data_IF_344762330875
#
_entry.id   IF_344762330875
#
_cell.length_a   1.000
_cell.length_b   1.000
_cell.length_c   1.000
_cell.angle_alpha   90.00
_cell.angle_beta   90.00
_cell.angle_gamma   90.00
#
_symmetry.space_group_name_H-M   'P 1'
#
loop_
_entity.id
_entity.type
_entity.pdbx_description
1 polymer ?
#
# COMPACT_ATOMS: atom_id res chain seq x y z
N UNK A 1 -13.39 7.64 2.54
CA UNK A 1 -13.91 6.55 3.84
C UNK A 1 -12.11 6.83 4.77
N UNK A 2 -12.12 6.16 5.78
CA UNK A 2 -11.43 6.10 6.67
C UNK A 2 -11.60 4.92 7.67
N UNK A 3 -10.43 4.07 7.55
CA UNK A 3 -10.66 2.25 8.64
C UNK A 3 -9.54 2.50 9.10
N UNK A 4 -9.40 2.42 10.43
CA UNK A 4 -8.37 2.34 11.47
C UNK A 4 -7.54 3.62 12.24
N UNK A 5 -6.84 3.66 13.13
CA UNK A 5 -7.15 4.81 13.43
C UNK A 5 -6.83 5.87 13.09
N UNK A 6 -7.00 6.87 13.45
CA UNK A 6 -6.95 8.49 13.39
C UNK A 6 -5.33 8.89 13.03
N UNK A 7 -4.76 8.66 14.17
CA UNK A 7 -3.53 8.83 14.43
C UNK A 7 -2.29 7.83 13.85
N UNK A 8 -2.86 7.01 12.79
CA UNK A 8 -1.99 5.83 12.38
C UNK A 8 -0.75 6.69 11.72
N UNK A 9 0.13 6.27 11.40
CA UNK A 9 1.89 6.96 10.89
C UNK A 9 1.87 6.38 9.25
N UNK A 10 1.52 5.11 9.22
CA UNK A 10 0.51 4.21 7.72
C UNK A 10 -0.34 4.71 7.38
N UNK A 11 -0.22 5.33 6.43
CA UNK A 11 -1.57 5.32 5.37
C UNK A 11 -1.65 4.68 4.18
N UNK A 12 -2.56 3.92 3.71
CA UNK A 12 -2.80 2.86 2.58
C UNK A 12 -3.69 3.84 1.86
N UNK A 13 -3.66 4.42 0.62
CA UNK A 13 -4.87 5.15 -0.09
C UNK A 13 -5.28 4.04 -1.19
N UNK A 14 -6.37 3.67 -1.39
CA UNK A 14 -7.03 3.07 -2.11
C UNK A 14 -8.24 3.39 -2.94
N UNK A 15 -8.93 3.53 -4.43
CA UNK A 15 -9.81 4.46 -4.96
C UNK A 15 -11.26 3.65 -4.56
N UNK A 16 -11.79 2.27 -4.12
CA UNK A 16 -12.76 1.93 -4.02
C UNK A 16 -12.81 1.18 -2.31
N UNK A 17 -13.44 1.71 -1.39
CA UNK A 17 -13.95 1.27 -0.52
C UNK A 17 -14.53 -0.28 -0.63
N UNK A 18 -14.06 -0.59 0.85
CA UNK A 18 -14.92 -2.04 0.72
C UNK A 18 -16.61 -1.71 1.14
N UNK A 19 -17.47 -2.69 0.89
CA UNK A 19 -18.64 -3.12 1.86
C UNK A 19 -18.43 -3.45 3.30
N UNK A 20 -18.75 -2.73 3.97
CA UNK A 20 -18.76 -2.50 5.58
C UNK A 20 -20.00 -3.16 6.15
N UNK A 21 -19.78 -4.58 7.54
CA UNK A 21 -20.44 -4.70 8.21
C UNK A 21 -21.50 -3.95 9.09
N UNK A 22 -22.66 -4.28 9.37
CA UNK A 22 -23.49 -3.58 10.42
C UNK A 22 -22.55 -3.48 11.38
N UNK A 23 -22.26 -2.30 12.57
CA UNK A 23 -21.79 -2.09 13.73
C UNK A 23 -20.41 -2.41 13.38
N UNK A 24 -19.72 -2.01 12.50
CA UNK A 24 -18.13 -2.69 12.48
C UNK A 24 -17.01 -1.27 12.91
N UNK A 25 -16.04 -2.02 13.51
CA UNK A 25 -15.48 -0.68 13.90
C UNK A 25 -14.06 -1.45 14.11
N UNK A 26 -13.01 -1.19 13.69
CA UNK A 26 -11.82 -1.53 13.12
C UNK A 26 -10.96 -1.76 14.49
N UNK A 27 -11.57 -1.53 15.72
CA UNK A 27 -10.89 -1.69 16.89
C UNK A 27 -11.51 -3.33 17.66
N UNK A 28 -12.70 -3.86 17.43
CA UNK A 28 -13.29 -4.46 17.37
C UNK A 28 -12.59 -6.07 17.62
N UNK A 29 -12.49 -6.99 17.57
CA UNK A 29 -12.24 -8.64 17.38
C UNK A 29 -12.40 -9.09 16.18
N UNK A 30 -11.71 -9.67 15.38
CA UNK A 30 -12.00 -10.34 14.11
C UNK A 30 -12.43 -8.86 12.95
N UNK A 31 -12.17 -7.56 13.23
CA UNK A 31 -12.57 -6.94 12.26
C UNK A 31 -12.60 -7.15 10.97
N UNK A 32 -10.79 -7.53 10.70
CA UNK A 32 -10.32 -7.71 9.58
C UNK A 32 -11.45 -9.49 8.45
N UNK A 33 -11.21 -10.48 9.52
CA UNK A 33 -12.11 -11.30 9.06
C UNK A 33 -13.65 -11.03 8.38
N UNK A 34 -13.84 -10.51 9.43
CA UNK A 34 -15.63 -9.74 8.69
C UNK A 34 -15.13 -9.38 7.50
N UNK A 35 -14.43 -8.22 7.49
CA UNK A 35 -14.59 -7.50 6.00
C UNK A 35 -14.15 -8.66 5.12
N UNK A 36 -13.55 -9.37 4.99
CA UNK A 36 -13.10 -10.32 4.59
C UNK A 36 -13.79 -10.99 4.14
N UNK A 37 -15.15 -11.63 5.03
CA UNK A 37 -16.35 -12.65 5.02
C UNK A 37 -17.03 -11.71 3.77
N UNK A 38 -17.32 -10.41 4.15
CA UNK A 38 -18.13 -9.50 3.19
C UNK A 38 -17.89 -9.63 1.94
N UNK A 39 -16.47 -9.21 2.16
CA UNK A 39 -15.86 -8.40 0.47
C UNK A 39 -14.91 -9.94 -0.51
N UNK A 40 -15.06 -10.81 0.10
CA UNK A 40 -14.42 -12.10 -0.57
C UNK A 40 -12.93 -11.44 -0.93
N UNK A 41 -12.02 -12.77 -1.90
CA UNK A 41 -11.12 -12.33 -2.17
C UNK A 41 -10.21 -11.38 -2.69
N UNK A 42 -10.94 -10.79 -2.96
CA UNK A 42 -10.19 -9.24 -3.26
C UNK A 42 -10.03 -8.70 -2.17
N UNK A 43 -10.65 -8.06 -0.89
CA UNK A 43 -9.74 -7.45 -0.28
C UNK A 43 -9.07 -8.29 0.57
N UNK A 44 -9.28 -9.52 0.82
CA UNK A 44 -8.10 -10.37 1.16
C UNK A 44 -6.73 -10.06 0.52
N UNK A 45 -6.76 -10.19 -0.27
CA UNK A 45 -5.53 -9.69 -0.89
C UNK A 45 -4.57 -8.58 -0.62
N UNK A 46 -5.82 -7.52 -0.17
CA UNK A 46 -5.31 -6.53 -0.07
C UNK A 46 -4.69 -6.50 1.26
N UNK A 47 -5.54 -6.85 1.98
CA UNK A 47 -5.00 -6.38 3.63
C UNK A 47 -3.59 -7.95 3.83
N UNK A 48 -3.96 -8.71 2.98
CA UNK A 48 -2.51 -9.70 3.06
C UNK A 48 -1.76 -9.29 2.86
N UNK A 49 -1.21 -8.38 1.46
CA UNK A 49 -0.39 -7.83 0.62
C UNK A 49 0.27 -6.69 2.08
N UNK A 50 -0.66 -6.14 2.63
CA UNK A 50 -0.22 -4.85 3.65
C UNK A 50 0.04 -5.24 4.90
N UNK A 51 -0.02 -6.67 5.49
CA UNK A 51 0.30 -7.25 6.54
C UNK A 51 1.76 -7.49 6.00
N UNK A 52 1.89 -8.47 5.00
CA UNK A 52 3.26 -8.55 4.55
C UNK A 52 3.99 -7.32 3.77
N UNK A 53 3.59 -6.77 4.38
CA UNK A 53 4.56 -4.87 4.04
C UNK A 53 4.85 -4.42 4.98
N UNK A 54 3.59 -4.30 6.25
CA UNK A 54 3.83 -3.67 7.44
C UNK A 54 4.54 -4.96 9.03
N UNK A 55 4.15 -6.13 8.93
CA UNK A 55 4.40 -7.10 9.95
C UNK A 55 6.10 -7.20 10.23
N UNK A 56 5.99 -6.96 11.89
CA UNK A 56 7.56 -6.56 11.92
C UNK A 56 8.50 -8.21 11.85
N UNK A 57 7.65 -9.42 11.61
CA UNK A 57 7.98 -10.60 11.23
C UNK A 57 7.70 -11.22 10.35
N UNK A 58 8.12 -12.54 10.30
CA UNK A 58 7.42 -13.32 9.11
C UNK A 58 5.56 -13.83 9.49
N UNK A 59 4.94 -13.73 10.88
CA UNK A 59 4.08 -13.69 11.49
C UNK A 59 2.98 -12.80 10.81
N UNK A 60 3.13 -12.67 9.22
CA UNK A 60 1.90 -11.63 8.75
C UNK A 60 0.27 -12.11 8.60
N UNK A 61 0.28 -13.33 9.55
CA UNK A 61 -0.92 -13.67 9.43
C UNK A 61 -1.73 -13.34 10.61
N UNK A 62 -0.75 -13.45 11.86
CA UNK A 62 -1.23 -13.06 13.13
C UNK A 62 -1.48 -11.48 13.02
N UNK A 63 -0.66 -11.24 12.71
CA UNK A 63 -0.61 -9.29 11.84
C UNK A 63 -1.33 -8.80 11.72
N UNK A 64 -1.79 -9.61 10.14
CA UNK A 64 -3.27 -8.97 9.22
C UNK A 64 -4.21 -9.25 10.41
N UNK A 65 -4.76 -10.48 11.15
CA UNK A 65 -6.08 -10.60 11.70
C UNK A 65 -5.95 -9.71 13.28
N UNK A 66 -5.04 -9.10 14.04
CA UNK A 66 -5.10 -9.21 15.26
C UNK A 66 -4.07 -7.61 15.34
N UNK A 67 -3.83 -7.05 14.01
CA UNK A 67 -2.79 -6.20 14.28
C UNK A 67 -2.92 -5.02 13.60
N UNK A 68 -2.96 -5.27 12.48
CA UNK A 68 -2.87 -3.78 11.04
C UNK A 68 -3.95 -3.05 10.85
N UNK A 69 -4.72 -2.93 11.07
CA UNK A 69 -5.89 -1.79 11.36
C UNK A 69 -6.14 -1.62 13.03
N UNK A 70 -5.38 -1.78 13.89
CA UNK A 70 -5.59 -1.89 15.26
C UNK A 70 -4.47 -0.08 15.58
N UNK A 71 -3.40 -0.28 15.18
CA UNK A 71 -2.38 0.87 15.66
C UNK A 71 -1.74 2.12 14.75
N UNK A 72 -1.24 0.96 13.84
CA UNK A 72 -0.07 1.96 13.06
C UNK A 72 -0.51 2.13 12.04
N UNK A 73 -1.59 1.43 11.10
CA UNK A 73 -2.01 1.55 9.45
C UNK A 73 -3.13 2.07 9.84
N UNK A 74 -3.12 3.11 8.76
CA UNK A 74 -4.88 3.55 8.21
C UNK A 74 -5.22 3.12 6.71
N UNK A 75 -5.98 2.89 6.30
CA UNK A 75 -6.63 2.77 4.77
C UNK A 75 -7.95 3.71 4.47
N UNK A 76 -7.54 4.70 3.80
CA UNK A 76 -7.91 5.91 3.14
C UNK A 76 -8.49 5.23 1.92
N UNK A 77 -9.81 5.19 1.35
CA UNK A 77 -10.42 5.24 -0.05
C UNK A 77 -11.26 6.55 -0.49
N UNK A 78 -10.78 6.93 -1.57
CA UNK A 78 -11.42 8.29 -1.99
C UNK A 78 -11.04 9.41 -1.58
N UNK A 79 -9.76 9.39 -1.03
CA UNK A 79 -8.88 10.62 -0.53
C UNK A 79 -8.90 11.34 -1.41
N UNK A 80 -8.64 12.98 -1.39
CA UNK A 80 -7.94 13.61 -2.08
C UNK A 80 -7.26 14.39 -1.34
N UNK A 81 -6.25 14.68 -0.49
CA UNK A 81 -5.24 14.80 0.39
C UNK A 81 -4.27 13.69 0.94
N UNK A 82 -3.18 13.84 1.04
CA UNK A 82 -2.50 13.05 2.04
C UNK A 82 -2.76 12.96 3.38
N UNK A 83 -2.68 11.97 4.06
CA UNK A 83 -3.33 12.28 5.53
C UNK A 83 -2.41 13.33 6.40
N UNK A 84 -2.69 13.83 7.62
CA UNK A 84 -1.58 14.89 8.39
C UNK A 84 -0.98 13.94 8.86
N UNK A 85 -1.41 12.65 9.57
CA UNK A 85 -1.01 11.79 10.62
C UNK A 85 -0.59 10.97 10.16
N UNK A 86 -0.08 10.75 9.16
CA UNK A 86 0.64 10.03 8.50
C UNK A 86 1.88 10.27 8.09
N UNK A 87 2.94 9.62 8.28
CA UNK A 87 4.75 9.81 8.04
C UNK A 87 4.34 8.91 6.14
N UNK A 88 4.18 7.73 6.42
CA UNK A 88 4.48 7.00 5.19
C UNK A 88 2.89 6.77 4.86
N UNK A 89 3.37 6.68 2.98
CA UNK A 89 2.15 7.18 2.27
C UNK A 89 2.34 5.90 1.34
N UNK A 90 1.40 4.56 1.21
CA UNK A 90 1.30 3.96 0.09
C UNK A 90 0.37 3.93 -0.85
N UNK A 91 0.50 5.01 -2.23
CA UNK A 91 -0.36 5.41 -2.81
C UNK A 91 -0.81 3.60 -3.92
N UNK A 92 -1.52 3.31 -3.79
CA UNK A 92 -1.98 2.11 -4.43
C UNK A 92 -3.19 2.16 -5.64
N UNK A 93 -2.25 2.32 -6.49
CA UNK A 93 -2.98 2.50 -7.87
C UNK A 93 -2.63 3.53 -8.63
N UNK A 94 -3.26 3.76 -10.01
CA UNK A 94 -2.94 5.11 -10.75
C UNK A 94 -4.44 5.66 -10.10
N UNK A 95 -5.34 5.18 -9.90
CA UNK A 95 -6.77 5.89 -9.51
C UNK A 95 -7.01 6.56 -8.30
N UNK A 96 -6.21 6.17 -7.50
CA UNK A 96 -5.96 6.54 -5.88
C UNK A 96 -4.72 7.54 -6.19
N UNK A 97 -3.90 7.42 -7.22
CA UNK A 97 -2.67 8.72 -7.67
C UNK A 97 -3.35 10.03 -7.88
N UNK A 98 -4.07 9.57 -9.08
CA UNK A 98 -4.86 11.07 -10.01
C UNK A 98 -5.73 11.55 -8.97
N UNK A 99 -6.79 10.77 -7.93
CA UNK A 99 -7.56 11.53 -6.39
C UNK A 99 -6.91 12.57 -6.01
N UNK A 100 -5.39 11.83 -5.38
CA UNK A 100 -4.29 12.56 -5.12
C UNK A 100 -3.72 13.82 -5.87
N UNK A 101 -4.20 14.40 -7.12
CA UNK A 101 -3.37 15.18 -7.62
C UNK A 101 -1.80 14.62 -7.79
N UNK A 102 -1.23 13.71 -7.60
CA UNK A 102 0.28 12.84 -7.95
C UNK A 102 0.35 12.37 -9.08
N UNK A 103 -0.88 11.88 -9.58
CA UNK A 103 -0.53 11.34 -11.79
C UNK A 103 -0.11 12.61 -12.30
N UNK A 104 -0.85 13.64 -12.44
CA UNK A 104 -0.11 14.71 -13.56
C UNK A 104 1.19 14.73 -13.74
N UNK A 105 2.14 14.17 -13.09
CA UNK A 105 3.72 13.94 -13.59
C UNK A 105 4.52 12.54 -13.32
N UNK A 106 3.46 11.41 -13.01
CA UNK A 106 4.43 10.23 -12.76
C UNK A 106 3.77 9.46 -13.63
N UNK A 107 4.68 8.86 -14.70
CA UNK A 107 4.74 7.69 -15.39
C UNK A 107 4.75 6.44 -15.22
N UNK A 108 3.05 6.16 -14.49
CA UNK A 108 2.83 5.25 -14.12
C UNK A 108 2.36 4.23 -15.91
N UNK A 109 3.70 3.97 -16.06
CA UNK A 109 4.29 3.30 -17.34
C UNK A 109 3.49 1.91 -17.50
N UNK A 110 2.49 1.32 -17.86
CA UNK A 110 2.12 0.27 -17.98
C UNK A 110 3.51 -0.24 -19.36
N UNK A 111 4.89 -0.62 -19.00
CA UNK A 111 5.72 -0.56 -19.88
C UNK A 111 5.60 -1.88 -20.11
N UNK A 112 4.73 -2.51 -20.40
CA UNK A 112 4.75 -3.52 -21.47
C UNK A 112 6.34 -3.57 -22.16
N UNK A 113 7.41 -4.55 -21.19
CA UNK A 113 8.41 -4.17 -21.78
C UNK A 113 8.76 -4.61 -23.16
N UNK A 114 9.99 -4.14 -24.13
CA UNK A 114 10.71 -4.54 -24.73
C UNK A 114 11.61 -5.51 -24.45
N UNK A 115 11.65 -6.53 -25.43
CA UNK A 115 12.60 -7.89 -25.23
C UNK A 115 14.05 -8.03 -25.35
N UNK A 116 14.69 -8.05 -24.05
CA UNK A 116 15.97 -8.40 -24.23
C UNK A 116 16.47 -9.17 -23.15
N UNK A 117 16.64 -10.28 -24.32
CA UNK A 117 17.04 -11.47 -24.45
C UNK A 117 18.30 -11.62 -23.56
N UNK A 118 19.09 -12.12 -23.08
CA UNK A 118 19.97 -12.39 -21.89
C UNK A 118 20.11 -11.59 -20.39
N UNK A 119 19.40 -11.80 -19.82
CA UNK A 119 19.66 -11.69 -18.15
C UNK A 119 18.70 -12.96 -17.75
N UNK A 120 19.73 -13.16 -16.39
CA UNK A 120 18.92 -14.01 -15.34
C UNK A 120 17.51 -13.92 -14.98
N UNK A 121 16.58 -14.92 -15.25
CA UNK A 121 15.11 -14.14 -14.61
C UNK A 121 15.41 -13.46 -13.11
N UNK A 122 16.08 -13.82 -12.16
CA UNK A 122 15.81 -13.11 -11.33
C UNK A 122 16.45 -11.58 -11.07
N UNK A 123 17.40 -11.38 -12.13
CA UNK A 123 17.77 -10.09 -12.21
C UNK A 123 16.53 -9.15 -13.47
N UNK A 124 15.80 -9.80 -13.72
CA UNK A 124 14.40 -9.35 -14.34
C UNK A 124 13.51 -8.72 -13.85
N UNK A 125 13.34 -9.93 -12.93
CA UNK A 125 12.35 -9.70 -11.76
C UNK A 125 12.36 -8.60 -10.85
N UNK A 126 13.69 -8.43 -10.31
CA UNK A 126 13.93 -7.45 -9.40
C UNK A 126 14.17 -5.77 -10.13
N UNK A 127 14.52 -5.79 -11.30
CA UNK A 127 14.23 -4.94 -12.34
C UNK A 127 13.27 -4.38 -12.40
N UNK A 128 11.85 -5.31 -12.89
CA UNK A 128 10.68 -5.30 -12.75
C UNK A 128 10.07 -4.67 -11.54
N UNK A 129 10.27 -5.35 -10.66
CA UNK A 129 9.40 -4.42 -9.49
C UNK A 129 10.19 -3.45 -8.86
N UNK A 130 11.27 -2.93 -9.14
CA UNK A 130 11.88 -1.45 -9.19
C UNK A 130 11.21 -0.44 -9.70
N UNK A 131 10.66 -0.55 -10.85
CA UNK A 131 10.12 0.11 -12.10
C UNK A 131 8.63 0.31 -11.96
N UNK A 132 8.33 -0.29 -10.61
CA UNK A 132 6.57 -0.44 -10.33
C UNK A 132 6.59 0.58 -9.02
N UNK A 133 7.31 0.50 -8.29
CA UNK A 133 7.81 1.27 -7.26
C UNK A 133 8.32 2.58 -6.78
N UNK A 134 7.42 3.21 -7.51
CA UNK A 134 7.77 4.84 -7.43
C UNK A 134 8.18 5.39 -6.05
N UNK A 135 9.50 5.94 -5.47
CA UNK A 135 9.64 7.16 -4.57
C UNK A 135 9.35 8.82 -4.76
N UNK A 136 8.13 9.34 -4.65
CA UNK A 136 7.90 10.70 -4.61
C UNK A 136 7.71 11.73 -3.50
N UNK A 137 8.23 11.07 -2.82
CA UNK A 137 8.39 11.88 -1.03
C UNK A 137 9.34 13.23 -0.98
N UNK A 138 10.40 13.62 -2.24
CA UNK A 138 10.88 14.74 -2.67
C UNK A 138 9.77 15.65 -3.21
N UNK A 139 9.15 15.01 -4.76
CA UNK A 139 8.10 15.78 -5.25
C UNK A 139 6.89 16.29 -4.28
N UNK A 140 6.76 15.35 -3.43
CA UNK A 140 5.54 15.66 -2.69
C UNK A 140 5.93 16.72 -1.10
N UNK A 141 7.33 17.12 -1.00
CA UNK A 141 7.32 17.49 0.18
C UNK A 141 7.15 18.59 0.33
N UNK A 142 6.38 19.54 -0.68
CA UNK A 142 5.85 21.10 -0.45
C UNK A 142 4.31 20.82 -0.04
N UNK A 143 3.53 19.41 -0.19
CA UNK A 143 1.75 19.24 0.06
C UNK A 143 2.37 18.59 1.39
N UNK A 144 3.50 17.71 1.50
CA UNK A 144 3.69 17.12 3.39
C UNK A 144 5.16 17.18 3.14
N UNK A 145 5.17 18.20 4.10
CA UNK A 145 6.59 18.50 4.78
C UNK A 145 7.27 17.89 5.66
N UNK A 146 6.07 17.02 6.85
CA UNK A 146 6.70 15.79 7.69
C UNK A 146 6.12 14.52 6.86
N UNK A 147 6.14 14.36 5.88
CA UNK A 147 6.64 12.97 5.23
C UNK A 147 7.57 12.40 5.25
N UNK A 148 7.88 11.16 6.13
CA UNK A 148 9.17 10.79 5.61
C UNK A 148 9.40 9.89 4.43
N UNK A 149 8.24 9.74 4.27
CA UNK A 149 7.83 8.35 2.80
C UNK A 149 6.95 8.83 2.14
N UNK A 150 6.66 8.92 0.87
CA UNK A 150 5.69 8.92 -0.22
C UNK A 150 5.91 7.97 -1.50
N UNK A 151 4.98 6.82 -1.28
CA UNK A 151 5.33 5.68 -2.63
C UNK A 151 3.80 5.72 -3.14
N UNK A 152 4.02 5.77 -5.08
CA UNK A 152 3.54 5.02 -5.63
C UNK A 152 3.61 3.70 -6.34
N UNK A 153 2.82 2.96 -5.77
CA UNK A 153 2.22 1.25 -5.94
C UNK A 153 1.45 1.23 -7.10
N UNK A 154 1.66 -0.23 -7.71
CA UNK A 154 0.78 -1.22 -8.13
C UNK A 154 -0.67 -0.88 -7.01
N UNK A 155 -1.52 -1.16 -8.11
CA UNK A 155 -2.90 -1.93 -7.17
C UNK A 155 -2.40 -3.02 -6.28
N UNK A 156 -2.74 -3.26 -5.27
CA UNK A 156 -2.56 -4.55 -3.86
C UNK A 156 -3.34 -5.82 -4.73
N UNK A 157 -2.84 -6.08 -5.42
CA UNK A 157 -3.63 -7.42 -6.00
C UNK A 157 -2.32 -7.98 -6.32
N UNK A 158 -2.06 -9.79 -6.33
CA UNK A 158 -0.94 -10.37 -6.46
C UNK A 158 -0.45 -10.72 -8.18
N UNK A 159 -1.29 -10.30 -8.96
CA UNK A 159 -0.88 -10.27 -10.40
C UNK A 159 -0.14 -8.70 -10.53
N UNK A 160 -0.28 -7.66 -9.84
CA UNK A 160 0.45 -6.42 -9.97
C UNK A 160 1.91 -5.99 -9.20
N UNK A 161 1.64 -6.76 -7.42
CA UNK A 161 2.30 -6.85 -6.39
C UNK A 161 2.76 -8.27 -5.80
N UNK A 162 4.06 -8.26 -6.61
CA UNK A 162 4.37 -10.15 -6.31
C UNK A 162 5.21 -9.66 -4.84
N UNK A 163 5.77 -11.36 -5.07
CA UNK A 163 6.36 -11.11 -3.39
C UNK A 163 7.78 -10.21 -3.59
N UNK A 164 8.45 -10.35 -4.66
CA UNK A 164 9.69 -9.13 -4.82
C UNK A 164 9.48 -7.84 -5.33
N UNK A 165 8.53 -7.51 -5.42
CA UNK A 165 8.18 -6.12 -5.09
C UNK A 165 7.20 -5.34 -3.48
N UNK A 166 6.69 -6.54 -2.90
CA UNK A 166 6.56 -6.63 -1.54
C UNK A 166 8.25 -6.17 -0.30
N UNK A 167 8.44 -7.48 -1.00
CA UNK A 167 10.31 -7.20 -0.38
C UNK A 167 10.96 -5.85 -1.17
N UNK A 168 10.67 -5.39 -1.72
CA UNK A 168 11.15 -4.10 -1.82
C UNK A 168 10.64 -3.48 -1.14
N UNK A 169 9.45 -2.96 -1.46
CA UNK A 169 8.96 -2.06 -0.71
C UNK A 169 9.24 -1.86 1.01
N UNK A 170 9.19 -3.19 1.71
CA UNK A 170 9.57 -3.60 3.21
C UNK A 170 10.80 -2.87 3.07
N UNK A 171 11.75 -3.23 1.99
CA UNK A 171 13.32 -2.69 2.63
C UNK A 171 13.36 -1.00 2.08
N UNK A 172 12.56 -0.50 1.33
CA UNK A 172 12.60 0.94 1.04
C UNK A 172 11.82 1.58 2.12
N UNK A 173 10.89 1.09 2.61
CA UNK A 173 10.13 1.70 4.25
C UNK A 173 11.30 1.53 5.51
N UNK A 174 11.50 0.52 5.36
CA UNK A 174 13.18 0.35 6.37
C UNK A 174 14.10 1.31 6.12
N UNK A 175 14.67 1.52 5.17
CA UNK A 175 15.56 2.58 5.00
C UNK A 175 15.49 3.90 5.06
N UNK A 176 14.30 4.22 5.23
CA UNK A 176 13.54 5.77 5.85
C UNK A 176 13.45 5.87 7.32
N UNK A 177 13.39 4.49 7.93
CA UNK A 177 13.31 4.56 9.62
C UNK A 177 14.32 5.13 10.35
N UNK A 178 15.62 4.99 9.85
CA UNK A 178 17.22 5.33 10.41
C UNK A 178 17.40 6.75 9.89
#
# INVERSE_FOLDING_TARGET
>A
MHIGPAAATYAFYLPNPPLMPEDWHWSQDNAIAELIALNGNHWRKIFTIMAKICAPSEDWRDYRDNQLLKQQQMLLTGANALSPHANIHIVCGQAAATALGIAANSNITTNTLQTNAQRTPELQLMQDSQAKLQDVTVMLQAQSPYSSCVLLTPYLDYRQYSNALIALTRCHLQAKHR
#
